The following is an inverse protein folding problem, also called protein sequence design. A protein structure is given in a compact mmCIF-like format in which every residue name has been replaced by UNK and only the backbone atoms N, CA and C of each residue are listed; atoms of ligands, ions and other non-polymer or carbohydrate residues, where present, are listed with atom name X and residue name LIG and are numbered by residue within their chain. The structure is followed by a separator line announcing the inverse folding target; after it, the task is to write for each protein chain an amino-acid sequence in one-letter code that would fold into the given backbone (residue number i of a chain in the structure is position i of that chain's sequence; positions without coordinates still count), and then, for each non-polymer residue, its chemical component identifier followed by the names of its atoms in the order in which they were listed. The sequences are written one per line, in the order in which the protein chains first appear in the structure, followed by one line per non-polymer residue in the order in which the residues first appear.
data_IF_834458684833
#
_entry.id   IF_834458684833
#
_cell.length_a   1.000
_cell.length_b   1.000
_cell.length_c   1.000
_cell.angle_alpha   90.00
_cell.angle_beta   90.00
_cell.angle_gamma   90.00
#
_symmetry.space_group_name_H-M   'P 1'
#
loop_
_entity.id
_entity.type
_entity.pdbx_description
1 polymer ?
#
# COMPACT_ATOMS: atom_id res chain seq x y z
N UNK A 1 18.35 8.65 -28.75
CA UNK A 1 18.50 7.52 -27.95
C UNK A 1 19.14 7.58 -27.05
N UNK A 2 20.46 8.48 -26.96
CA UNK A 2 21.32 7.66 -25.83
C UNK A 2 21.05 8.79 -24.50
N UNK A 3 20.27 9.57 -24.73
CA UNK A 3 20.19 10.70 -23.53
C UNK A 3 18.91 10.23 -22.62
N UNK A 4 18.11 9.25 -23.12
CA UNK A 4 16.56 8.43 -22.46
C UNK A 4 17.69 7.52 -21.89
N UNK A 5 18.60 6.67 -22.20
CA UNK A 5 18.98 6.01 -21.40
C UNK A 5 19.81 6.15 -20.05
N UNK A 6 19.76 7.38 -19.79
CA UNK A 6 20.96 7.70 -18.61
C UNK A 6 19.97 8.03 -17.78
N UNK A 7 18.49 8.77 -17.75
CA UNK A 7 17.72 9.66 -17.09
C UNK A 7 16.51 9.95 -17.59
N UNK A 8 15.38 8.88 -16.90
CA UNK A 8 13.95 8.98 -17.63
C UNK A 8 12.96 10.13 -16.34
N UNK A 9 12.03 9.81 -17.07
CA UNK A 9 11.13 10.86 -16.85
C UNK A 9 9.55 11.24 -17.12
N UNK A 10 8.71 12.15 -16.71
CA UNK A 10 7.27 12.05 -17.52
C UNK A 10 7.62 13.03 -18.22
N UNK A 11 6.97 12.53 -19.61
CA UNK A 11 6.49 13.13 -20.51
C UNK A 11 5.79 14.70 -20.40
N UNK A 12 6.36 15.67 -21.26
CA UNK A 12 5.25 17.03 -20.96
C UNK A 12 5.21 17.35 -22.56
N UNK A 13 5.34 16.64 -23.62
CA UNK A 13 5.23 17.26 -24.74
C UNK A 13 6.42 16.38 -25.87
N UNK A 14 5.68 16.45 -26.54
CA UNK A 14 6.43 15.99 -27.87
C UNK A 14 6.51 16.76 -29.49
N UNK A 15 7.82 17.17 -29.63
CA UNK A 15 7.75 17.99 -31.11
C UNK A 15 8.10 17.54 -32.62
N UNK A 16 7.90 17.57 -32.89
CA UNK A 16 8.11 16.88 -34.26
C UNK A 16 9.15 18.08 -35.54
N UNK A 17 10.47 17.37 -35.32
CA UNK A 17 11.44 18.22 -35.76
C UNK A 17 12.04 17.40 -37.46
N UNK A 18 11.51 18.00 -38.46
CA UNK A 18 11.96 17.07 -39.86
C UNK A 18 11.14 15.73 -39.41
N UNK A 19 12.03 14.05 -39.84
CA UNK A 19 11.68 13.40 -39.42
C UNK A 19 11.68 12.76 -38.22
N UNK A 20 11.98 13.80 -37.21
CA UNK A 20 12.48 13.15 -36.04
C UNK A 20 11.56 13.49 -34.72
N UNK A 21 11.07 12.74 -33.92
CA UNK A 21 10.56 13.09 -33.01
C UNK A 21 11.11 13.45 -32.03
N UNK A 22 11.15 14.77 -31.30
CA UNK A 22 11.88 15.03 -29.94
C UNK A 22 10.67 14.85 -28.63
N UNK A 23 11.01 14.15 -27.50
CA UNK A 23 10.40 13.83 -26.47
C UNK A 23 11.05 14.63 -25.64
N UNK A 24 9.50 15.00 -24.68
CA UNK A 24 10.59 16.51 -23.63
C UNK A 24 9.85 15.95 -22.46
N UNK A 25 10.80 15.52 -21.44
CA UNK A 25 10.29 14.74 -20.27
C UNK A 25 11.22 15.20 -18.95
N UNK A 26 10.37 15.59 -17.98
CA UNK A 26 10.95 15.89 -16.90
C UNK A 26 11.84 15.07 -15.76
N UNK A 27 13.10 15.16 -15.71
CA UNK A 27 13.97 14.17 -15.25
C UNK A 27 14.83 14.08 -14.24
N UNK A 28 14.10 15.77 -13.50
CA UNK A 28 14.95 15.64 -11.91
C UNK A 28 13.91 15.16 -11.20
N UNK A 29 14.41 15.25 -9.73
CA UNK A 29 14.24 14.47 -8.40
C UNK A 29 12.19 15.64 -7.97
N UNK A 30 11.91 16.01 -9.22
CA UNK A 30 10.45 16.76 -8.88
C UNK A 30 9.55 15.74 -8.79
N UNK A 31 8.20 15.55 -7.87
CA UNK A 31 7.04 15.16 -8.74
C UNK A 31 6.09 16.08 -9.50
N UNK A 32 5.16 15.68 -9.62
CA UNK A 32 4.20 15.60 -11.24
C UNK A 32 2.62 15.71 -10.76
N UNK A 33 2.07 16.84 -10.81
CA UNK A 33 0.59 16.61 -11.11
C UNK A 33 0.40 16.93 -12.55
N UNK A 34 -0.26 16.17 -12.91
CA UNK A 34 -1.21 16.83 -14.46
C UNK A 34 -2.74 16.66 -14.04
N UNK A 35 -3.43 17.61 -14.27
CA UNK A 35 -4.88 17.78 -14.74
C UNK A 35 -5.51 17.84 -15.98
N UNK A 36 -6.30 17.16 -15.85
CA UNK A 36 -7.07 16.99 -17.49
C UNK A 36 -8.47 16.83 -17.60
N UNK A 37 -9.02 16.95 -18.14
CA UNK A 37 -10.58 16.31 -18.04
C UNK A 37 -10.35 14.87 -18.85
N UNK A 38 -11.56 14.41 -18.77
CA UNK A 38 -12.17 13.39 -19.06
C UNK A 38 -11.93 13.28 -20.70
N UNK A 39 -11.12 12.13 -21.16
CA UNK A 39 -11.09 11.79 -22.90
C UNK A 39 -10.01 13.35 -23.48
N UNK A 40 -9.40 13.90 -22.38
CA UNK A 40 -8.41 15.06 -22.90
C UNK A 40 -7.27 14.29 -23.65
N UNK A 41 -6.92 12.70 -23.45
CA UNK A 41 -6.02 12.13 -23.78
C UNK A 41 -4.62 11.61 -23.17
N UNK A 42 -4.73 12.10 -21.97
CA UNK A 42 -4.08 11.91 -20.67
C UNK A 42 -2.77 10.87 -20.56
N UNK A 43 -3.99 9.79 -20.67
CA UNK A 43 -2.94 8.47 -20.13
C UNK A 43 -2.45 7.83 -21.60
N UNK A 44 -2.93 8.02 -22.47
CA UNK A 44 -2.35 7.82 -23.92
C UNK A 44 -1.50 8.75 -24.59
N UNK A 45 -1.79 10.02 -24.26
CA UNK A 45 -0.53 10.41 -24.56
C UNK A 45 0.79 11.02 -23.93
N UNK A 46 0.47 11.09 -22.89
CA UNK A 46 1.17 11.40 -21.20
C UNK A 46 1.89 10.06 -20.75
N UNK A 47 0.79 9.37 -19.77
CA UNK A 47 1.19 8.40 -18.85
C UNK A 47 1.87 7.36 -19.73
N UNK A 48 1.32 6.35 -20.67
CA UNK A 48 2.25 5.62 -21.54
C UNK A 48 3.44 5.69 -22.09
N UNK A 49 3.04 6.87 -22.44
CA UNK A 49 4.72 7.24 -22.77
C UNK A 49 5.50 8.14 -21.77
N UNK A 50 5.35 8.01 -20.81
CA UNK A 50 6.47 8.15 -19.72
C UNK A 50 6.77 6.90 -19.03
N UNK A 51 5.82 6.22 -18.90
CA UNK A 51 6.26 4.49 -18.75
C UNK A 51 7.26 4.11 -19.67
N UNK A 52 6.84 4.35 -20.92
CA UNK A 52 8.23 3.90 -22.06
C UNK A 52 9.44 4.51 -22.03
N UNK A 53 9.53 5.88 -21.54
CA UNK A 53 10.39 6.38 -21.14
C UNK A 53 11.83 6.10 -19.70
N UNK A 54 10.43 6.16 -18.52
CA UNK A 54 10.99 5.54 -17.97
C UNK A 54 11.71 4.09 -17.77
N UNK A 55 11.16 3.41 -18.61
CA UNK A 55 11.25 2.16 -18.70
C UNK A 55 12.71 1.61 -19.70
N UNK A 56 13.11 2.67 -20.92
CA UNK A 56 14.21 2.83 -21.35
C UNK A 56 15.47 3.35 -20.45
N UNK A 57 14.98 4.29 -19.95
CA UNK A 57 16.06 4.50 -18.56
C UNK A 57 16.31 3.59 -17.58
N UNK A 58 15.59 2.27 -17.51
CA UNK A 58 15.48 1.36 -16.59
C UNK A 58 15.37 1.97 -15.06
N UNK A 59 14.67 2.84 -14.76
CA UNK A 59 14.07 3.18 -13.67
C UNK A 59 12.69 2.38 -13.42
N UNK A 60 12.50 1.93 -11.74
CA UNK A 60 11.44 1.49 -11.38
C UNK A 60 9.79 2.28 -11.37
N UNK A 61 8.86 1.44 -11.53
CA UNK A 61 7.79 1.98 -11.95
C UNK A 61 6.26 1.67 -11.16
N UNK A 62 5.62 2.17 -10.31
CA UNK A 62 4.72 1.62 -9.90
C UNK A 62 3.53 2.31 -10.51
N UNK A 63 2.46 1.97 -11.14
CA UNK A 63 1.61 2.06 -11.98
C UNK A 63 -0.05 2.03 -11.43
N UNK A 64 -1.05 2.36 -10.65
CA UNK A 64 -2.11 2.45 -10.40
C UNK A 64 -2.65 2.60 -12.30
N UNK A 65 -3.57 1.46 -12.49
CA UNK A 65 -4.25 1.28 -13.72
C UNK A 65 -5.62 0.95 -14.01
N UNK A 66 -6.66 1.78 -13.77
CA UNK A 66 -8.10 1.86 -13.60
C UNK A 66 -8.62 1.51 -14.48
N UNK A 67 -8.02 1.44 -15.95
CA UNK A 67 -8.54 0.39 -16.97
C UNK A 67 -7.90 -0.70 -17.45
N UNK A 68 -6.57 -1.43 -17.15
CA UNK A 68 -5.87 -2.07 -17.48
C UNK A 68 -5.20 -1.56 -18.94
N UNK A 69 -5.61 -0.93 -19.42
CA UNK A 69 -5.02 -0.01 -20.23
C UNK A 69 -3.58 0.08 -20.81
N UNK A 70 -3.14 0.02 -19.68
CA UNK A 70 -1.75 0.84 -18.87
C UNK A 70 -1.05 -0.65 -19.06
N UNK A 71 -1.26 -1.06 -18.61
CA UNK A 71 -0.50 -2.48 -18.70
C UNK A 71 -0.60 -3.42 -19.70
N UNK A 72 -1.69 -3.55 -20.71
CA UNK A 72 -1.90 -3.95 -21.94
C UNK A 72 -0.78 -3.26 -22.82
N UNK A 73 -1.06 -1.95 -22.97
CA UNK A 73 0.05 -1.08 -23.68
C UNK A 73 1.57 -1.30 -23.79
N UNK A 74 1.99 -1.61 -22.03
CA UNK A 74 3.33 -1.35 -21.80
C UNK A 74 4.12 -2.59 -21.42
N UNK A 75 3.41 -3.37 -21.01
CA UNK A 75 4.15 -4.73 -20.24
C UNK A 75 4.90 -5.46 -20.92
N UNK A 76 4.44 -6.04 -22.02
CA UNK A 76 5.58 -6.65 -22.91
C UNK A 76 6.61 -6.06 -23.56
N UNK A 77 6.64 -4.75 -23.47
CA UNK A 77 7.71 -3.43 -23.95
C UNK A 77 8.81 -3.72 -22.50
N UNK A 78 8.02 -3.84 -21.61
CA UNK A 78 9.25 -3.66 -20.10
C UNK A 78 9.77 -4.92 -20.14
N UNK A 79 8.83 -6.04 -20.39
CA UNK A 79 9.75 -7.30 -20.10
C UNK A 79 10.66 -7.20 -21.05
N UNK A 80 10.34 -6.36 -22.62
CA UNK A 80 11.77 -6.89 -23.44
C UNK A 80 12.78 -6.05 -22.70
N UNK A 81 12.99 -5.47 -22.62
CA UNK A 81 13.64 -4.32 -20.91
C UNK A 81 14.00 -4.74 -20.74
N UNK A 82 14.04 -5.82 -19.91
CA UNK A 82 14.06 -7.28 -18.68
C UNK A 82 13.85 -6.52 -17.28
N UNK A 83 12.39 -5.93 -17.64
CA UNK A 83 11.37 -5.63 -16.19
C UNK A 83 10.91 -7.23 -16.01
N UNK A 84 11.18 -7.01 -14.51
CA UNK A 84 9.97 -8.25 -13.72
C UNK A 84 9.10 -7.60 -13.67
N UNK A 85 7.98 -7.56 -14.32
CA UNK A 85 6.54 -7.12 -14.64
C UNK A 85 5.66 -7.62 -13.29
N UNK A 86 5.00 -6.89 -12.66
CA UNK A 86 4.04 -7.24 -10.97
C UNK A 86 2.36 -6.74 -11.24
N UNK A 87 1.55 -7.40 -11.08
CA UNK A 87 0.23 -7.07 -11.32
C UNK A 87 -0.53 -7.62 -10.45
N UNK A 88 -1.32 -6.66 -9.49
CA UNK A 88 -2.04 -7.05 -8.54
C UNK A 88 -3.48 -6.50 -9.44
N UNK A 89 -4.01 -7.11 -10.01
CA UNK A 89 -5.31 -7.59 -10.77
C UNK A 89 -6.80 -7.77 -10.19
N UNK A 90 -7.37 -6.50 -9.52
CA UNK A 90 -8.51 -6.27 -8.45
C UNK A 90 -9.77 -6.87 -9.71
N UNK A 91 -9.52 -6.32 -10.76
CA UNK A 91 -10.42 -6.74 -12.03
C UNK A 91 -10.67 -8.45 -12.32
N UNK A 92 -9.53 -9.11 -12.16
CA UNK A 92 -8.95 -10.92 -12.23
C UNK A 92 -8.81 -11.42 -11.25
N UNK A 93 -8.89 -11.28 -10.07
CA UNK A 93 -8.13 -11.88 -8.67
C UNK A 93 -7.29 -13.37 -9.09
N UNK A 94 -8.00 -13.81 -10.17
CA UNK A 94 -7.97 -15.23 -10.24
C UNK A 94 -6.44 -15.50 -10.96
N UNK A 95 -5.91 -14.53 -11.22
CA UNK A 95 -5.16 -14.32 -12.43
C UNK A 95 -3.79 -13.13 -11.80
N UNK A 96 -3.91 -12.47 -10.86
CA UNK A 96 -3.19 -12.10 -9.84
C UNK A 96 -2.15 -12.56 -8.99
N UNK A 97 -0.99 -11.62 -9.07
CA UNK A 97 0.10 -11.86 -7.64
C UNK A 97 -1.08 -11.41 -6.53
N UNK A 98 -0.20 -11.53 -5.84
CA UNK A 98 -0.38 -11.10 -4.13
C UNK A 98 0.57 -10.81 -3.35
N UNK A 99 -0.46 -9.71 -2.59
CA UNK A 99 0.32 -9.03 -1.63
C UNK A 99 -0.33 -8.93 0.01
N UNK A 100 0.13 -9.57 0.80
CA UNK A 100 -0.60 -9.32 2.28
C UNK A 100 0.33 -8.70 3.09
N UNK A 101 -1.13 -7.44 3.42
CA UNK A 101 -0.19 -5.91 3.88
C UNK A 101 0.28 -6.16 5.45
N UNK A 102 0.18 -7.80 5.77
CA UNK A 102 0.84 -7.84 7.03
C UNK A 102 2.74 -8.22 7.01
N UNK A 103 2.48 -8.47 5.42
CA UNK A 103 3.88 -9.28 5.24
C UNK A 103 5.07 -8.44 5.86
N UNK A 104 5.56 -7.03 6.22
CA UNK A 104 6.18 -6.60 7.31
C UNK A 104 6.56 -6.72 8.44
N UNK A 105 5.14 -7.12 8.99
CA UNK A 105 4.92 -7.50 10.52
C UNK A 105 5.53 -8.69 10.75
N UNK A 106 4.52 -10.01 9.83
CA UNK A 106 5.06 -11.34 9.58
C UNK A 106 7.03 -11.31 9.87
N UNK A 107 7.23 -10.54 8.74
CA UNK A 107 8.99 -10.50 8.85
C UNK A 107 9.80 -10.19 10.14
N UNK A 108 9.03 -9.06 10.65
CA UNK A 108 9.82 -8.57 11.98
C UNK A 108 9.56 -9.61 12.96
N UNK A 109 8.07 -10.28 12.84
CA UNK A 109 7.89 -11.64 14.15
C UNK A 109 8.85 -12.36 13.98
N UNK A 110 9.03 -12.83 12.74
CA UNK A 110 10.01 -13.96 12.07
C UNK A 110 11.48 -13.90 12.89
N UNK A 111 11.91 -12.87 12.54
CA UNK A 111 13.51 -11.92 13.22
C UNK A 111 13.55 -11.75 14.11
N UNK A 112 12.46 -11.66 15.22
CA UNK A 112 12.39 -11.65 16.33
C UNK A 112 11.95 -9.92 16.85
N UNK A 113 12.41 -9.51 16.24
CA UNK A 113 11.94 -8.17 16.46
C UNK A 113 10.69 -7.55 16.62
N UNK A 114 10.28 -7.64 17.73
CA UNK A 114 8.79 -7.02 18.27
C UNK A 114 8.52 -6.23 18.54
N UNK A 115 9.86 -5.00 18.76
CA UNK A 115 9.65 -3.77 18.70
C UNK A 115 8.76 -2.87 17.51
N UNK A 116 9.88 -3.50 16.28
CA UNK A 116 9.23 -3.10 14.39
C UNK A 116 8.25 -3.74 14.19
N UNK A 117 7.93 -5.03 15.26
CA UNK A 117 6.42 -5.70 14.83
C UNK A 117 5.43 -4.71 15.45
N UNK A 118 5.37 -4.23 16.24
CA UNK A 118 4.43 -2.99 16.79
C UNK A 118 4.91 -1.87 16.19
N UNK A 119 5.01 -1.17 16.16
CA UNK A 119 5.66 0.08 14.89
C UNK A 119 4.98 -0.24 13.78
N UNK A 120 4.78 -1.42 13.17
CA UNK A 120 4.50 -1.82 12.01
C UNK A 120 3.57 -1.62 11.49
N UNK A 121 2.69 -2.61 13.14
CA UNK A 121 0.99 -2.90 13.07
C UNK A 121 0.62 -1.59 13.56
N UNK A 122 1.06 -0.48 14.26
CA UNK A 122 0.79 0.92 14.16
C UNK A 122 0.61 1.62 12.85
N UNK A 123 1.48 1.37 12.39
CA UNK A 123 1.92 2.15 10.92
C UNK A 123 0.73 1.53 9.82
N UNK A 124 0.44 0.41 9.95
CA UNK A 124 -0.72 -0.11 8.77
C UNK A 124 -1.79 0.74 9.57
N UNK A 125 -2.68 -0.02 10.85
CA UNK A 125 -3.60 0.74 11.10
C UNK A 125 -4.28 2.43 11.78
N UNK A 126 -2.91 2.93 11.57
CA UNK A 126 -2.93 4.30 11.25
C UNK A 126 -3.51 4.42 9.89
N UNK A 127 -3.07 3.48 8.84
CA UNK A 127 -3.55 3.93 7.59
C UNK A 127 -4.47 3.78 7.05
N UNK A 128 -5.05 2.47 8.05
CA UNK A 128 -6.45 1.99 7.89
C UNK A 128 -7.55 2.51 8.23
N UNK A 129 -7.10 3.24 9.53
CA UNK A 129 -8.09 3.95 9.98
C UNK A 129 -8.30 5.40 9.60
N UNK A 130 -7.26 6.39 9.44
CA UNK A 130 -6.92 7.73 8.10
C UNK A 130 -7.22 8.63 9.98
N UNK A 131 -7.19 9.55 9.22
CA UNK A 131 -7.04 11.01 10.38
C UNK A 131 -8.40 10.82 11.39
N UNK A 132 -8.07 11.61 12.62
CA UNK A 132 -9.71 10.99 13.39
C UNK A 132 -10.06 12.24 13.02
N UNK A 133 -11.37 11.74 12.67
CA UNK A 133 -12.48 12.69 12.76
C UNK A 133 -13.51 12.58 14.22
N UNK A 134 -13.20 13.64 14.89
CA UNK A 134 -13.50 13.80 16.44
C UNK A 134 -13.27 13.65 17.35
N UNK A 135 -13.44 13.42 18.75
CA UNK A 135 -12.49 12.85 19.93
C UNK A 135 -12.01 11.96 19.59
N UNK A 136 -10.49 11.96 20.03
CA UNK A 136 -8.89 11.16 19.65
C UNK A 136 -9.41 9.63 20.76
N UNK A 137 -10.43 9.79 21.48
CA UNK A 137 -10.45 8.32 21.97
C UNK A 137 -10.91 7.50 21.31
N UNK A 138 -12.22 7.64 20.66
CA UNK A 138 -12.48 6.54 19.84
C UNK A 138 -11.62 5.96 18.86
N UNK A 139 -11.13 6.87 17.93
CA UNK A 139 -9.88 6.81 16.61
C UNK A 139 -8.55 5.65 18.19
N UNK A 140 -8.67 6.50 18.95
CA UNK A 140 -7.32 5.83 19.24
C UNK A 140 -7.73 4.17 20.00
N UNK A 141 -8.83 3.81 20.57
CA UNK A 141 -9.32 2.94 21.22
C UNK A 141 -9.88 2.23 19.72
N UNK A 142 -9.85 2.12 18.70
CA UNK A 142 -10.45 1.76 17.31
C UNK A 142 -8.68 1.18 17.15
N UNK A 143 -7.40 2.04 17.14
CA UNK A 143 -6.45 1.84 16.95
C UNK A 143 -5.58 0.69 17.46
N UNK A 144 -5.66 0.62 18.94
CA UNK A 144 -5.25 -0.59 20.12
C UNK A 144 -5.91 -1.26 19.67
N UNK A 145 -7.28 -1.58 19.17
CA UNK A 145 -7.59 -2.89 18.86
C UNK A 145 -7.06 -3.59 17.72
N UNK A 146 -7.25 -2.90 16.53
CA UNK A 146 -6.86 -3.37 15.13
C UNK A 146 -4.92 -3.60 15.64
N UNK A 147 -4.30 -2.82 16.00
CA UNK A 147 -2.89 -3.30 16.24
C UNK A 147 -2.82 -4.24 16.95
N UNK A 148 -3.26 -4.30 18.08
CA UNK A 148 -3.11 -5.81 18.91
C UNK A 148 -3.46 -6.62 18.15
N UNK A 149 -4.54 -7.05 17.44
CA UNK A 149 -5.32 -8.33 17.08
C UNK A 149 -4.10 -9.04 15.72
N UNK A 150 -4.08 -7.53 15.06
CA UNK A 150 -2.83 -7.57 13.59
C UNK A 150 -1.54 -8.48 14.87
N UNK A 151 -1.29 -8.22 15.86
CA UNK A 151 -0.10 -9.17 16.31
C UNK A 151 -0.63 -10.25 17.29
N UNK A 152 -1.32 -10.33 17.47
CA UNK A 152 -2.32 -11.52 17.81
C UNK A 152 -2.21 -12.66 16.84
N UNK A 153 -2.79 -11.89 15.78
CA UNK A 153 -2.83 -13.35 14.81
C UNK A 153 -1.83 -13.53 13.86
N UNK A 154 -0.73 -12.61 14.34
CA UNK A 154 0.73 -13.02 13.18
C UNK A 154 1.65 -13.73 14.41
N UNK A 155 1.40 -13.56 15.60
CA UNK A 155 2.10 -14.54 16.61
C UNK A 155 1.71 -15.47 16.68
N UNK A 156 0.33 -15.60 16.93
CA UNK A 156 -0.31 -17.28 17.38
C UNK A 156 -0.21 -17.69 16.07
N UNK A 157 0.23 -17.53 14.51
CA UNK A 157 -0.10 -18.27 13.67
C UNK A 157 1.18 -18.09 12.74
N UNK A 158 2.47 -18.31 13.43
CA UNK A 158 3.80 -18.21 13.27
C UNK A 158 4.10 -19.15 12.60
N UNK A 159 3.49 -20.65 12.73
CA UNK A 159 3.56 -22.31 12.43
C UNK A 159 2.54 -22.56 11.29
N UNK A 160 1.62 -21.33 11.18
CA UNK A 160 0.72 -21.38 10.16
C UNK A 160 0.51 -19.88 8.99
N UNK A 161 1.11 -19.91 8.41
CA UNK A 161 1.45 -18.97 7.83
C UNK A 161 -0.11 -18.37 6.77
N UNK A 162 -1.13 -19.25 6.71
CA UNK A 162 -1.93 -19.45 5.96
C UNK A 162 -3.01 -18.17 6.90
N UNK A 163 -3.05 -18.23 7.75
CA UNK A 163 -4.10 -17.38 8.87
C UNK A 163 -3.56 -15.87 9.08
N UNK A 164 -2.26 -16.04 8.91
CA UNK A 164 -1.73 -14.41 9.60
C UNK A 164 -1.93 -13.36 7.79
N UNK A 165 -3.13 -13.18 8.06
CA UNK A 165 -4.10 -11.81 6.91
C UNK A 165 -5.49 -11.26 7.77
N UNK A 166 -5.26 -10.03 6.91
CA UNK A 166 -6.25 -8.96 7.77
C UNK A 166 -7.70 -9.55 7.66
N UNK A 167 -8.15 -10.64 6.93
CA UNK A 167 -9.42 -11.13 6.81
C UNK A 167 -9.67 -12.05 7.88
N UNK A 168 -8.44 -12.63 8.91
CA UNK A 168 -8.33 -13.51 9.97
C UNK A 168 -8.51 -12.23 11.07
N UNK A 169 -7.87 -11.29 10.92
CA UNK A 169 -8.04 -9.99 11.92
C UNK A 169 -9.18 -9.91 12.22
N UNK A 170 -9.97 -9.53 11.16
CA UNK A 170 -11.24 -9.06 11.50
C UNK A 170 -12.28 -10.50 11.75
N UNK A 171 -11.39 -11.87 11.91
CA UNK A 171 -12.52 -12.86 12.14
C UNK A 171 -11.93 -12.85 14.14
N UNK A 172 -10.96 -12.73 14.23
CA UNK A 172 -10.32 -13.04 15.32
C UNK A 172 -10.86 -11.79 16.02
N UNK A 173 -11.66 -10.58 15.93
CA UNK A 173 -11.84 -9.37 16.38
C UNK A 173 -13.70 -9.78 16.92
N UNK A 174 -14.30 -10.48 15.51
CA UNK A 174 -15.37 -10.43 15.20
C UNK A 174 -15.96 -11.85 16.66
N UNK A 175 -15.13 -12.91 16.32
CA UNK A 175 -15.19 -13.79 17.50
C UNK A 175 -14.93 -13.96 19.11
N UNK A 176 -13.94 -13.08 19.40
CA UNK A 176 -13.44 -12.61 20.76
C UNK A 176 -14.05 -11.89 21.23
N UNK A 177 -14.73 -10.95 20.39
CA UNK A 177 -15.52 -10.03 21.41
C UNK A 177 -17.22 -10.72 21.39
N UNK A 178 -17.79 -11.30 20.98
CA UNK A 178 -18.94 -11.68 21.27
C UNK A 178 -18.97 -12.31 22.94
N UNK A 179 -20.10 -11.91 23.70
CA UNK A 179 -20.46 -12.68 24.97
C UNK A 179 -21.31 -13.88 24.92
N UNK A 180 -19.96 -14.87 25.65
CA UNK A 180 -20.75 -16.03 25.87
C UNK A 180 -21.32 -16.20 27.23
N UNK A 181 -22.33 -16.39 27.59
CA UNK A 181 -23.24 -15.83 28.90
C UNK A 181 -22.71 -14.23 29.16
N UNK A 182 -21.88 -14.51 30.84
CA UNK A 182 -21.55 -12.80 31.34
C UNK A 182 -19.88 -13.06 31.06
N UNK A 183 -18.89 -13.94 30.01
CA UNK A 183 -17.82 -13.48 29.37
C UNK A 183 -17.28 -13.57 28.05
N UNK A 184 -16.75 -12.54 28.13
CA UNK A 184 -15.72 -12.31 26.72
C UNK A 184 -14.73 -12.90 26.57
N UNK A 185 -14.60 -13.61 25.54
CA UNK A 185 -13.47 -14.43 25.07
C UNK A 185 -12.36 -13.76 25.13
N UNK A 186 -11.79 -12.48 24.77
CA UNK A 186 -11.13 -11.66 24.43
C UNK A 186 -10.31 -11.55 25.61
N UNK A 187 -11.27 -10.73 26.91
CA UNK A 187 -10.37 -10.88 28.11
C UNK A 187 -9.75 -11.55 28.73
N UNK A 188 -10.47 -13.33 28.95
CA UNK A 188 -9.46 -14.60 28.62
C UNK A 188 -8.70 -14.91 28.26
N UNK A 189 -8.65 -14.31 26.70
CA UNK A 189 -7.53 -14.45 26.22
C UNK A 189 -6.25 -13.67 26.31
N UNK A 190 -6.86 -12.62 26.73
CA UNK A 190 -5.62 -11.24 27.25
C UNK A 190 -4.87 -11.84 28.34
N UNK A 191 -5.56 -12.19 29.64
CA UNK A 191 -4.93 -12.52 30.46
C UNK A 191 -3.69 -14.03 30.71
N UNK A 192 -4.24 -14.43 29.59
CA UNK A 192 -3.20 -15.47 29.35
C UNK A 192 -2.03 -15.35 28.46
N UNK A 193 -2.13 -14.07 27.99
CA UNK A 193 -0.81 -13.74 26.72
C UNK A 193 0.56 -13.62 27.74
N UNK A 194 2.04 -14.28 27.57
CA UNK A 194 2.87 -13.99 28.16
C UNK A 194 3.01 -12.54 28.19
N UNK A 195 3.55 -12.01 29.49
CA UNK A 195 4.17 -10.39 29.62
C UNK A 195 4.93 -9.79 28.80
N UNK A 196 5.79 -10.59 28.30
CA UNK A 196 6.17 -10.21 26.93
C UNK A 196 5.76 -10.12 25.56
N UNK A 197 4.27 -10.28 25.82
CA UNK A 197 3.70 -10.77 23.93
C UNK A 197 3.37 -8.85 23.83
N UNK A 198 3.75 -8.34 22.54
CA UNK A 198 3.45 -7.18 22.18
C UNK A 198 2.37 -6.43 22.10
N UNK A 199 0.96 -7.30 22.13
CA UNK A 199 0.29 -7.29 21.77
C UNK A 199 -0.73 -6.69 23.43
N UNK A 200 -0.18 -7.10 23.99
CA UNK A 200 -0.57 -7.01 25.64
C UNK A 200 -0.75 -5.48 25.96
N UNK A 201 0.17 -4.68 26.19
CA UNK A 201 0.18 -3.49 26.08
C UNK A 201 -1.15 -2.72 25.54
N UNK A 202 -1.36 -2.88 24.09
CA UNK A 202 -2.04 -2.33 23.47
C UNK A 202 -3.72 -3.01 23.76
N UNK A 203 -3.71 -4.07 24.55
CA UNK A 203 -5.44 -4.62 24.94
C UNK A 203 -5.95 -4.42 25.87
N UNK A 204 -4.61 -3.25 26.62
CA UNK A 204 -4.91 -2.75 28.49
C UNK A 204 -5.88 -1.21 28.19
N UNK A 205 -6.30 -1.03 27.29
CA UNK A 205 -7.31 -0.08 27.01
C UNK A 205 -8.59 -0.83 27.18
N UNK A 206 -8.47 -2.00 26.67
CA UNK A 206 -10.20 -2.67 26.72
C UNK A 206 -10.17 -2.87 28.39
N UNK A 207 -9.58 -3.42 28.98
CA UNK A 207 -9.96 -3.26 29.76
C UNK A 207 -10.05 -2.48 31.34
N UNK A 208 -9.50 -0.98 31.14
CA UNK A 208 -9.85 -0.01 31.25
C UNK A 208 -11.09 0.83 31.37
N UNK A 209 -11.44 0.80 30.06
CA UNK A 209 -12.75 1.25 29.13
C UNK A 209 -13.97 0.61 29.47
N UNK A 210 -15.10 1.66 30.20
CA UNK A 210 -16.14 1.37 30.21
C UNK A 210 -17.05 0.13 29.60
N UNK A 211 -18.24 -0.93 29.67
CA UNK A 211 -18.15 -1.41 28.27
C UNK A 211 -18.96 -0.90 27.62
N UNK A 212 -19.70 -0.09 27.60
CA UNK A 212 -20.33 0.64 26.46
C UNK A 212 -19.02 1.14 25.33
N UNK A 213 -18.13 2.19 25.78
CA UNK A 213 -16.96 2.54 24.94
C UNK A 213 -16.02 1.46 24.36
N UNK A 214 -15.92 0.31 25.04
CA UNK A 214 -15.46 -1.14 24.51
C UNK A 214 -15.90 -1.22 23.41
N UNK A 215 -17.10 -1.35 23.74
CA UNK A 215 -18.54 -2.34 22.45
C UNK A 215 -18.08 -1.38 21.23
N UNK A 216 -17.72 0.61 21.28
CA UNK A 216 -17.75 1.17 20.47
C UNK A 216 -16.42 0.74 19.39
N UNK A 217 -15.20 0.75 20.46
CA UNK A 217 -14.13 0.12 19.51
C UNK A 217 -14.25 -1.14 19.20
N UNK A 218 -14.64 -2.25 19.17
CA UNK A 218 -14.93 -3.24 18.86
C UNK A 218 -15.59 -2.93 17.17
N UNK A 219 -16.72 -1.91 17.14
CA UNK A 219 -17.87 -2.47 16.24
C UNK A 219 -17.00 -1.31 15.29
N UNK A 220 -16.41 0.09 15.50
CA UNK A 220 -15.42 0.82 14.52
C UNK A 220 -14.42 -0.07 13.77
N UNK A 221 -13.59 -1.14 14.51
CA UNK A 221 -12.82 -2.01 14.30
C UNK A 221 -13.10 -2.70 12.79
N UNK A 222 -14.32 -3.50 13.65
CA UNK A 222 -15.00 -4.27 12.36
C UNK A 222 -15.82 -3.66 11.12
N UNK A 223 -15.96 -2.40 11.35
CA UNK A 223 -16.43 -1.67 9.98
C UNK A 223 -15.20 -1.37 9.43
N UNK A 224 -14.13 -0.44 9.80
CA UNK A 224 -12.72 -0.32 9.12
C UNK A 224 -12.16 -1.55 8.24
N UNK A 225 -12.07 -2.79 9.39
CA UNK A 225 -11.65 -4.15 8.24
C UNK A 225 -12.71 -5.10 7.49
N UNK A 226 -13.97 -4.74 7.59
CA UNK A 226 -15.37 -5.19 7.04
C UNK A 226 -14.51 -5.48 5.55
N UNK A 227 -13.87 -4.47 4.78
CA UNK A 227 -13.40 -4.66 3.42
C UNK A 227 -12.80 -5.71 3.12
N UNK A 228 -11.89 -6.28 3.85
CA UNK A 228 -11.09 -7.86 3.93
C UNK A 228 -11.81 -8.87 4.15
N UNK A 229 -12.92 -8.98 4.13
CA UNK A 229 -14.16 -10.04 4.46
C UNK A 229 -14.56 -10.66 2.78
N UNK A 230 -14.12 -9.56 1.73
CA UNK A 230 -14.73 -10.39 0.58
C UNK A 230 -14.13 -10.62 0.01
N UNK A 231 -14.64 -12.18 -1.03
CA UNK A 231 -13.40 -12.74 -1.41
C UNK A 231 -12.21 -12.26 -2.28
N UNK A 232 -12.79 -11.49 -3.14
CA UNK A 232 -11.96 -11.03 -4.50
C UNK A 232 -10.76 -10.12 -3.69
N UNK A 233 -10.36 -9.59 -2.34
CA UNK A 233 -10.02 -8.85 -1.24
C UNK A 233 -8.60 -10.03 -0.67
N UNK A 234 -9.26 -10.86 -0.35
CA UNK A 234 -9.00 -11.90 0.43
C UNK A 234 -8.00 -13.02 -0.66
N UNK A 235 -8.38 -13.10 -2.48
CA UNK A 235 -7.56 -13.82 -3.18
C UNK A 235 -6.49 -13.00 -3.30
N UNK A 236 -6.66 -11.55 -3.26
CA UNK A 236 -5.04 -11.02 -3.60
C UNK A 236 -4.30 -10.40 -2.33
N UNK A 237 -5.07 -10.69 -0.99
CA UNK A 237 -4.24 -10.43 -0.29
C UNK A 237 -3.82 -11.20 1.27
N UNK A 238 -4.40 -12.40 0.66
CA UNK A 238 -3.99 -13.45 2.00
C UNK A 238 -2.71 -13.66 2.12
N UNK A 239 -2.04 -13.84 1.49
CA UNK A 239 -0.14 -13.97 0.81
C UNK A 239 0.09 -13.39 -0.11
N UNK A 240 1.96 -13.09 0.71
CA UNK A 240 2.70 -12.36 -0.43
C UNK A 240 3.24 -13.67 -1.76
N UNK A 241 3.64 -12.97 -3.22
CA UNK A 241 4.69 -13.74 -3.79
C UNK A 241 5.75 -12.86 -4.34
N UNK A 242 5.52 -11.24 -3.37
CA UNK A 242 6.68 -10.57 -3.79
C UNK A 242 7.19 -9.62 -2.92
N UNK A 243 7.84 -9.16 -2.59
CA UNK A 243 8.50 -8.07 -1.37
C UNK A 243 8.24 -6.85 -2.23
N UNK A 244 7.43 -5.60 -1.61
CA UNK A 244 7.53 -4.37 -2.04
C UNK A 244 8.51 -3.73 -1.97
N UNK A 245 9.73 -3.77 -1.35
CA UNK A 245 11.03 -2.71 -1.03
C UNK A 245 12.00 -3.61 -2.23
N UNK A 246 11.39 -4.70 -2.90
CA UNK A 246 12.36 -5.00 -3.79
C UNK A 246 12.39 -3.81 -5.42
N UNK A 247 11.38 -3.34 -5.56
CA UNK A 247 11.46 -2.56 -6.68
C UNK A 247 12.38 -1.41 -6.57
N UNK A 248 12.67 -1.30 -5.46
CA UNK A 248 13.81 0.09 -5.21
C UNK A 248 15.18 -0.67 -4.95
N UNK A 249 15.21 -2.22 -5.50
CA UNK A 249 16.70 -2.45 -5.73
C UNK A 249 17.09 -3.24 -7.03
N UNK A 250 15.94 -3.65 -7.75
CA UNK A 250 16.16 -3.84 -9.27
C UNK A 250 14.87 -3.84 -10.08
N UNK A 251 14.91 -4.18 -11.73
CA UNK A 251 14.39 -3.25 -12.53
C UNK A 251 12.94 -3.72 -12.29
N UNK A 252 11.82 -3.70 -11.35
CA UNK A 252 10.60 -4.34 -11.44
C UNK A 252 9.34 -3.04 -12.32
N UNK A 253 8.64 -3.46 -12.26
CA UNK A 253 7.10 -2.55 -12.89
C UNK A 253 6.03 -3.16 -12.14
N UNK A 254 5.29 -2.81 -11.09
CA UNK A 254 3.97 -3.18 -10.39
C UNK A 254 3.14 -2.54 -11.11
N UNK A 255 2.12 -2.98 -11.39
CA UNK A 255 0.39 -2.63 -11.94
C UNK A 255 -0.29 -2.56 -11.06
N UNK A 256 -0.85 -2.12 -10.68
CA UNK A 256 -2.35 -2.04 -9.31
C UNK A 256 -4.01 -1.68 -10.50
N UNK A 257 -3.88 -2.97 -11.00
CA UNK A 257 -5.33 -2.94 -11.83
C UNK A 257 -6.97 -2.59 -10.65
N UNK A 258 -7.26 -1.63 -11.61
CA UNK A 258 -8.31 -1.70 -10.45
C UNK A 258 -9.53 -1.36 -11.19
N UNK A 259 -10.72 -1.60 -10.88
CA UNK A 259 -12.23 -1.24 -11.28
C UNK A 259 -12.66 -0.04 -12.03
N UNK A 260 -12.77 0.86 -12.63
CA UNK A 260 -12.71 1.93 -12.96
C UNK A 260 -14.50 2.62 -12.38
N UNK A 261 -15.40 1.19 -12.18
CA UNK A 261 -16.63 1.46 -12.14
C UNK A 261 -16.75 1.29 -10.72
N UNK A 262 -15.93 0.74 -9.86
CA UNK A 262 -15.94 0.74 -8.57
C UNK A 262 -14.84 1.15 -7.49
N UNK A 263 -15.02 1.82 -6.50
CA UNK A 263 -14.17 2.35 -5.87
C UNK A 263 -13.79 1.75 -4.88
N UNK A 264 -14.54 0.63 -4.29
CA UNK A 264 -14.38 -0.08 -3.19
C UNK A 264 -13.04 -0.90 -3.33
N UNK A 265 -12.19 -0.88 -4.12
CA UNK A 265 -10.64 -1.25 -3.99
C UNK A 265 -9.84 0.00 -3.61
N UNK A 266 -9.94 0.66 -4.07
CA UNK A 266 -8.81 1.60 -4.00
C UNK A 266 -8.51 2.09 -2.60
N UNK A 267 -9.18 1.60 -1.24
CA UNK A 267 -8.40 1.69 0.38
C UNK A 267 -7.36 0.53 0.16
N UNK A 268 -7.49 -0.41 -0.27
CA UNK A 268 -6.75 -1.43 -0.53
C UNK A 268 -5.08 -0.53 -1.22
N UNK A 269 -5.55 -0.27 -2.24
CA UNK A 269 -4.64 0.12 -3.29
C UNK A 269 -3.81 1.70 -2.57
N UNK A 270 -4.39 2.68 -2.00
CA UNK A 270 -4.10 3.57 -1.05
C UNK A 270 -3.30 2.70 0.11
N UNK A 271 -3.29 2.00 0.71
CA UNK A 271 -2.29 1.13 1.54
C UNK A 271 -1.16 0.66 0.46
N UNK A 272 -1.63 -0.08 -0.01
CA UNK A 272 -0.32 -0.62 -0.98
C UNK A 272 0.63 0.77 -1.05
N UNK A 273 0.28 1.54 -1.83
CA UNK A 273 0.84 2.87 -2.02
C UNK A 273 1.75 3.33 -0.52
N UNK A 274 0.84 3.64 0.36
CA UNK A 274 1.64 4.12 1.42
C UNK A 274 2.38 3.18 1.65
N UNK A 275 2.17 1.58 2.07
CA UNK A 275 3.16 0.59 2.72
C UNK A 275 4.40 0.52 1.73
N UNK A 276 4.27 0.61 0.72
CA UNK A 276 5.20 0.88 -0.18
C UNK A 276 6.52 1.79 0.10
N UNK A 277 5.53 3.00 -0.04
CA UNK A 277 6.52 4.06 0.10
C UNK A 277 7.40 3.79 1.92
N UNK A 278 6.37 3.92 2.46
CA UNK A 278 7.35 3.46 4.09
C UNK A 278 8.90 2.47 4.32
N UNK A 279 8.13 1.72 3.14
CA UNK A 279 9.46 0.21 3.12
C UNK A 279 10.44 0.57 1.78
N UNK A 280 10.52 2.02 1.58
CA UNK A 280 10.99 2.10 0.19
C UNK A 280 11.94 3.32 0.95
N UNK A 281 11.36 4.22 1.71
CA UNK A 281 11.98 5.15 2.81
C UNK A 281 13.04 4.25 3.67
N UNK A 282 12.70 3.42 4.79
CA UNK A 282 13.48 2.65 5.46
C UNK A 282 14.54 2.12 4.29
N UNK A 283 14.14 1.32 3.37
CA UNK A 283 15.07 1.17 2.33
C UNK A 283 16.34 1.93 2.07
N UNK A 284 15.61 3.35 1.85
CA UNK A 284 16.96 4.35 1.11
C UNK A 284 17.54 5.01 2.22
N UNK A 285 16.93 4.95 3.56
CA UNK A 285 17.75 5.61 5.39
C UNK A 285 18.96 4.28 5.17
N UNK A 286 18.75 2.96 5.60
CA UNK A 286 19.33 1.91 5.57
C UNK A 286 20.78 2.05 4.45
N UNK A 287 20.80 2.82 3.08
CA UNK A 287 21.47 2.86 2.22
C UNK A 287 22.03 3.99 1.92
N UNK A 288 22.36 4.65 3.09
CA UNK A 288 22.90 6.14 2.95
C UNK A 288 21.96 7.17 2.57
N UNK A 289 20.44 7.12 2.69
CA UNK A 289 19.29 8.17 1.82
C UNK A 289 19.25 8.11 1.29
N UNK A 290 19.18 7.19 0.37
CA UNK A 290 19.01 7.25 -1.17
C UNK A 290 18.55 5.87 -2.06
N UNK A 291 17.69 4.92 -2.30
CA UNK A 291 17.41 3.92 -3.06
C UNK A 291 18.53 3.86 -3.88
N UNK A 292 19.13 2.60 -4.21
CA UNK A 292 19.91 2.00 -5.50
C UNK A 292 18.77 2.12 -6.49
N UNK A 293 18.07 2.13 -7.00
CA UNK A 293 16.98 2.07 -8.19
C UNK A 293 16.01 3.08 -8.15
N UNK A 294 15.86 4.15 -9.02
CA UNK A 294 14.80 5.16 -8.57
C UNK A 294 13.61 4.19 -8.47
N UNK A 295 12.61 4.55 -7.89
CA UNK A 295 10.93 4.48 -8.52
C UNK A 295 10.12 5.45 -8.11
N UNK A 296 9.33 5.26 -9.51
CA UNK A 296 8.49 6.21 -10.02
C UNK A 296 7.17 5.83 -9.89
N UNK A 297 6.12 6.64 -9.20
CA UNK A 297 4.56 5.96 -8.91
C UNK A 297 3.86 6.65 -10.08
N UNK A 298 3.16 6.38 -11.08
CA UNK A 298 2.51 6.73 -11.53
C UNK A 298 0.87 6.78 -11.36
N UNK A 299 -0.07 7.52 -10.91
CA UNK A 299 -1.44 7.34 -10.16
C UNK A 299 -1.70 7.69 -10.93
N UNK A 300 -2.67 6.88 -11.90
CA UNK A 300 -3.38 7.35 -13.17
C UNK A 300 -5.06 7.93 -12.26
N UNK A 301 -6.17 8.26 -12.20
CA UNK A 301 -6.92 8.82 -11.44
C UNK A 301 -7.40 8.76 -10.53
N UNK A 302 -5.72 9.70 -9.41
CA UNK A 302 -5.39 9.67 -8.13
C UNK A 302 -6.51 10.22 -7.50
N UNK A 303 -7.14 10.80 -8.10
CA UNK A 303 -8.76 11.77 -7.18
C UNK A 303 -9.57 10.65 -6.51
N UNK A 304 -9.94 9.40 -7.36
CA UNK A 304 -10.34 8.23 -6.67
C UNK A 304 -9.84 7.53 -5.43
N UNK A 305 -8.44 7.76 -5.17
CA UNK A 305 -7.45 7.05 -3.96
C UNK A 305 -8.08 7.60 -2.85
N UNK A 306 -7.91 6.96 -1.78
CA UNK A 306 -8.53 7.23 -0.63
C UNK A 306 -7.30 8.02 0.32
N UNK A 307 -7.15 8.89 1.11
CA UNK A 307 -6.31 9.81 1.73
C UNK A 307 -5.51 8.98 2.15
N UNK A 308 -4.00 9.07 1.74
CA UNK A 308 -2.66 8.30 1.94
C UNK A 308 -2.52 9.34 3.33
N UNK A 309 -2.45 8.64 4.66
CA UNK A 309 -1.39 9.46 5.55
C UNK A 309 -0.87 9.96 5.58
N UNK A 310 -0.09 11.64 5.38
CA UNK A 310 0.94 12.13 5.55
C UNK A 310 1.62 12.13 4.70
N UNK A 311 0.26 12.45 3.40
CA UNK A 311 1.00 12.44 1.91
C UNK A 311 1.92 13.36 1.71
N UNK A 312 1.58 14.88 2.17
CA UNK A 312 2.49 15.68 2.02
C UNK A 312 3.81 15.50 2.56
N UNK A 313 3.80 15.05 4.04
CA UNK A 313 5.49 14.73 4.16
C UNK A 313 6.24 13.38 2.85
N UNK A 314 5.55 12.64 3.07
CA UNK A 314 5.81 11.92 1.89
C UNK A 314 6.20 12.45 0.53
N UNK A 315 5.40 13.51 0.31
CA UNK A 315 5.71 14.04 -1.35
C UNK A 315 7.68 14.79 -0.90
N UNK A 316 7.22 15.77 0.51
CA UNK A 316 8.87 16.50 0.34
C UNK A 316 10.00 15.45 0.75
N UNK A 317 9.86 14.41 1.18
CA UNK A 317 10.52 13.75 1.49
C UNK A 317 11.46 12.87 0.85
N UNK A 318 10.63 11.97 0.07
CA UNK A 318 10.78 11.03 -1.25
C UNK A 318 11.54 11.41 -2.39
N UNK A 319 11.84 12.68 -2.68
CA UNK A 319 12.53 13.37 -3.89
C UNK A 319 13.92 12.60 -3.69
N UNK A 320 14.11 13.39 -2.54
CA UNK A 320 15.84 13.21 -2.14
C UNK A 320 16.18 11.45 -2.02
N UNK A 321 15.05 10.67 -1.70
CA UNK A 321 15.29 9.16 -1.17
C UNK A 321 15.07 8.39 -2.82
N UNK A 322 14.97 9.17 -3.74
CA UNK A 322 14.81 8.36 -5.07
C UNK A 322 13.34 8.01 -5.57
N UNK A 323 12.32 8.49 -5.00
CA UNK A 323 11.00 8.39 -5.21
C UNK A 323 10.37 9.76 -5.37
N UNK A 324 9.73 9.25 -7.11
CA UNK A 324 8.54 10.39 -7.58
C UNK A 324 7.53 9.90 -7.81
N UNK A 325 6.57 11.13 -7.39
CA UNK A 325 5.06 10.92 -7.39
C UNK A 325 4.98 11.82 -8.74
N UNK A 326 3.94 10.85 -9.82
CA UNK A 326 2.97 11.37 -10.96
C UNK A 326 2.10 11.16 -10.79
N UNK A 327 1.12 12.35 -10.27
CA UNK A 327 -0.10 12.13 -10.54
C UNK A 327 -0.76 12.71 -11.38
N UNK A 328 -1.94 11.88 -11.87
CA UNK A 328 -2.69 12.21 -12.89
C UNK A 328 -4.74 11.99 -12.33
N UNK A 329 -4.74 13.14 -12.09
CA UNK A 329 -5.84 13.93 -11.66
C UNK A 329 -7.40 14.75 -12.67
N UNK A 330 -8.68 13.77 -12.71
CA UNK A 330 -9.21 14.56 -13.63
C UNK A 330 -10.04 15.95 -13.57
N UNK A 331 -10.27 16.52 -12.14
CA UNK A 331 -10.27 18.10 -11.06
C UNK A 331 -9.70 17.83 -10.02
N UNK A 332 -9.73 18.62 -9.42
CA UNK A 332 -9.65 19.26 -8.15
C UNK A 332 -10.75 18.59 -7.05
#
# INVERSE_FOLDING_TARGET
MSEITQQGGVVIGVKKEGNKECIYFVGQDSHLLCIGATRSGKSRNLVVQSICTLGLAGESIVVSDPKAELFDYTSEFLKKLGYEVLVLDFKNPAKSQRYNLLQPIINAVNAGDTDKAEMLAWDLTNNLVGKPEGEKIWTNGECSIIAASILCVVCDNKHRPEYQNLTNVYWFIAEMVKTIGNKMPLLAYVKKLPPAHPAKPLLSISDVAPSRTRGSFYTSALTTLRLFTSKSIYAITHKSDFQLQDIGQKKQALFIILPDEKTTFYPVASLIVSQQYELLANLADMRGGRLKQRVNFILDEFGSFTTITDFTNKLTVGGGRGMRFNLFIQSF
#
